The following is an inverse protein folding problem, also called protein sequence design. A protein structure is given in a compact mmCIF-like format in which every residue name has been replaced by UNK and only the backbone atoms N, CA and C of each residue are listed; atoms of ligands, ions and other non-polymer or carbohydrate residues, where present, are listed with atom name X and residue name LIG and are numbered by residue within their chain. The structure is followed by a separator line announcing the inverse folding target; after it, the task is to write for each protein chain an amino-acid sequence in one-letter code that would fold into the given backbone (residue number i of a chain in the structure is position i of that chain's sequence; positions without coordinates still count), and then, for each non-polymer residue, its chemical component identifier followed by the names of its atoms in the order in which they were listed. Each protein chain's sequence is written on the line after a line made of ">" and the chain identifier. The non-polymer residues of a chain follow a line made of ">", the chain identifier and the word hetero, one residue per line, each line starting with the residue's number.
data_IF_325843676893
#
_entry.id   IF_325843676893
#
_cell.length_a   1.000
_cell.length_b   1.000
_cell.length_c   1.000
_cell.angle_alpha   90.00
_cell.angle_beta   90.00
_cell.angle_gamma   90.00
#
_symmetry.space_group_name_H-M   'P 1'
#
loop_
_entity.id
_entity.type
_entity.pdbx_description
1 polymer ?
#
# COMPACT_ATOMS: atom_id res chain seq x y z
N UNK A 1 3.04 23.98 4.45
CA UNK A 1 1.81 23.15 5.32
C UNK A 1 1.41 22.32 4.88
N UNK A 2 1.20 21.07 5.23
CA UNK A 2 0.50 19.79 4.65
C UNK A 2 -0.93 20.50 5.46
N UNK A 3 -1.58 19.97 4.14
CA UNK A 3 -3.15 20.29 4.68
C UNK A 3 -4.11 19.18 4.59
N UNK A 4 -4.54 18.77 5.95
CA UNK A 4 -4.98 17.47 6.36
C UNK A 4 -6.27 17.54 6.66
N UNK A 5 -6.37 16.86 5.33
CA UNK A 5 -8.10 17.04 4.75
C UNK A 5 -9.03 15.78 5.52
N UNK A 6 -9.38 16.34 7.18
CA UNK A 6 -10.20 15.51 7.93
C UNK A 6 -11.83 15.47 7.08
N UNK A 7 -12.55 14.67 7.41
CA UNK A 7 -14.05 14.19 6.64
C UNK A 7 -14.43 13.49 7.94
N UNK A 8 -15.99 14.35 8.54
CA UNK A 8 -16.32 13.67 9.94
C UNK A 8 -17.63 13.43 9.88
N UNK A 9 -17.71 11.63 10.82
CA UNK A 9 -19.18 11.81 11.17
C UNK A 9 -18.88 11.10 12.62
N UNK A 10 -19.72 10.88 13.44
CA UNK A 10 -19.66 10.29 15.26
C UNK A 10 -19.27 8.84 15.19
N UNK A 11 -19.25 7.74 14.06
CA UNK A 11 -18.83 6.65 14.18
C UNK A 11 -17.62 6.55 13.21
N UNK A 12 -17.26 7.84 13.00
CA UNK A 12 -15.63 8.15 12.18
C UNK A 12 -14.75 8.42 13.19
N UNK A 13 -14.53 8.93 14.45
CA UNK A 13 -14.21 9.91 15.38
C UNK A 13 -12.91 8.58 15.70
N UNK A 14 -13.36 6.98 15.89
CA UNK A 14 -12.88 6.11 16.45
C UNK A 14 -11.58 5.47 15.16
N UNK A 15 -12.21 5.84 13.84
CA UNK A 15 -11.44 5.14 12.55
C UNK A 15 -10.73 6.25 12.54
N UNK A 16 -10.72 7.79 12.54
CA UNK A 16 -9.41 8.51 12.02
C UNK A 16 -8.52 8.35 13.24
N UNK A 17 -8.74 7.72 14.30
CA UNK A 17 -7.46 7.41 15.33
C UNK A 17 -6.67 6.65 14.72
N UNK A 18 -7.31 5.41 13.74
CA UNK A 18 -6.92 4.14 13.29
C UNK A 18 -6.32 4.60 12.00
N UNK A 19 -6.16 5.12 11.00
CA UNK A 19 -6.19 5.37 9.57
C UNK A 19 -5.98 7.04 9.25
N UNK A 20 -4.62 7.43 8.85
CA UNK A 20 -4.31 8.58 8.41
C UNK A 20 -3.69 8.65 7.08
N UNK A 21 -4.53 9.86 6.24
CA UNK A 21 -4.13 10.35 4.58
C UNK A 21 -3.22 11.48 4.58
N UNK A 22 -2.28 11.39 4.03
CA UNK A 22 -1.16 12.95 3.73
C UNK A 22 -1.09 12.72 2.59
N UNK A 23 -1.80 13.72 1.80
CA UNK A 23 -1.70 13.90 0.16
C UNK A 23 -0.01 14.50 0.33
N UNK A 24 0.74 14.79 -0.71
CA UNK A 24 2.12 15.17 -1.01
C UNK A 24 3.09 15.09 -0.05
N UNK A 25 3.31 13.65 0.32
CA UNK A 25 3.91 13.19 1.92
C UNK A 25 5.42 13.44 1.16
N UNK A 26 5.65 13.43 0.22
CA UNK A 26 7.07 13.63 -0.11
C UNK A 26 7.37 14.65 -1.11
N UNK A 27 8.14 15.66 -1.06
CA UNK A 27 7.98 17.02 -1.56
C UNK A 27 8.24 16.56 -3.38
N UNK A 28 8.29 17.40 -4.08
CA UNK A 28 8.23 17.43 -5.52
C UNK A 28 9.87 16.60 -6.48
N UNK A 29 10.67 16.98 -5.72
CA UNK A 29 12.04 15.95 -6.23
C UNK A 29 11.88 14.78 -5.49
N UNK A 30 11.87 14.56 -4.41
CA UNK A 30 11.45 13.50 -3.50
C UNK A 30 10.65 11.94 -3.80
N UNK A 31 9.51 12.42 -4.82
CA UNK A 31 8.48 11.68 -5.82
C UNK A 31 8.85 11.74 -6.86
N UNK A 32 10.10 12.39 -7.60
CA UNK A 32 10.88 12.50 -8.89
C UNK A 32 11.49 11.18 -8.72
N UNK A 33 12.18 11.25 -8.06
CA UNK A 33 13.63 10.56 -7.27
C UNK A 33 13.26 9.33 -7.08
N UNK A 34 12.02 8.90 -6.22
CA UNK A 34 11.59 8.23 -5.98
C UNK A 34 10.91 7.13 -7.17
N UNK A 35 9.79 7.69 -7.89
CA UNK A 35 9.64 7.28 -8.99
C UNK A 35 10.68 6.67 -9.96
N UNK A 36 11.84 7.66 -10.66
CA UNK A 36 12.60 7.85 -11.61
C UNK A 36 13.36 6.08 -10.95
N UNK A 37 13.64 6.28 -9.44
CA UNK A 37 14.93 5.14 -9.08
C UNK A 37 13.89 3.83 -9.62
N UNK A 38 12.53 3.79 -9.21
CA UNK A 38 11.51 2.52 -8.99
C UNK A 38 11.16 1.89 -10.99
N UNK A 39 11.21 2.60 -11.27
CA UNK A 39 11.08 2.87 -12.91
C UNK A 39 12.67 2.64 -13.58
N UNK A 40 13.67 2.75 -13.41
CA UNK A 40 14.50 2.49 -14.20
C UNK A 40 14.96 1.29 -14.27
N UNK A 41 15.39 1.19 -15.65
CA UNK A 41 15.16 -0.59 -16.96
C UNK A 41 16.09 -1.17 -16.05
N UNK A 42 17.28 -0.68 -14.67
CA UNK A 42 18.10 -1.84 -14.23
C UNK A 42 17.53 -2.11 -12.96
N UNK A 43 16.43 -1.55 -12.43
CA UNK A 43 15.13 -2.31 -11.20
C UNK A 43 14.94 -3.48 -10.98
N UNK A 44 15.26 -4.34 -9.84
CA UNK A 44 14.89 -5.48 -10.36
C UNK A 44 13.86 -6.01 -9.65
N UNK A 45 13.13 -5.70 -10.90
CA UNK A 45 11.13 -6.32 -10.61
C UNK A 45 11.14 -7.83 -10.60
N UNK A 46 11.03 -8.62 -9.83
CA UNK A 46 10.27 -9.72 -9.61
C UNK A 46 8.71 -10.17 -9.60
N UNK A 47 9.12 -11.88 -10.23
CA UNK A 47 7.47 -11.56 -10.92
C UNK A 47 7.18 -12.91 -9.69
N UNK A 48 5.61 -12.47 -9.37
CA UNK A 48 4.93 -12.85 -8.30
C UNK A 48 3.71 -13.36 -8.92
N UNK A 49 3.14 -14.85 -8.99
CA UNK A 49 1.65 -15.26 -9.72
C UNK A 49 0.85 -14.97 -8.74
N UNK A 50 0.56 -14.47 -7.58
CA UNK A 50 -0.39 -14.27 -6.17
C UNK A 50 0.10 -12.99 -5.93
N UNK A 51 -1.34 -12.45 -5.77
CA UNK A 51 -0.97 -10.93 -4.52
C UNK A 51 -1.17 -11.34 -3.14
N UNK A 52 -1.43 -12.38 -3.01
CA UNK A 52 -1.57 -12.66 -1.68
C UNK A 52 -1.30 -14.75 -1.40
N UNK A 53 -0.49 -15.01 -0.48
CA UNK A 53 -0.38 -16.05 -0.82
C UNK A 53 -1.38 -17.32 -0.88
N UNK A 54 -1.37 -18.54 -1.53
CA UNK A 54 -1.88 -19.29 -2.17
C UNK A 54 -2.74 -20.00 -0.44
N UNK A 55 -3.98 -20.19 -0.53
CA UNK A 55 -4.70 -20.89 0.94
C UNK A 55 -5.13 -19.91 1.67
N UNK A 56 -5.08 -18.04 1.63
CA UNK A 56 -5.68 -17.16 1.95
C UNK A 56 -7.08 -17.44 2.31
N UNK A 57 -7.48 -17.44 3.85
CA UNK A 57 -8.77 -17.40 3.76
C UNK A 57 -10.02 -16.84 3.67
N UNK A 58 -9.50 -15.62 3.10
CA UNK A 58 -10.20 -15.10 2.52
C UNK A 58 -10.67 -14.52 1.02
N UNK A 59 -9.60 -15.97 0.47
CA UNK A 59 -10.10 -16.05 -1.06
C UNK A 59 -10.95 -17.07 -1.44
N UNK A 60 -12.21 -16.07 -1.82
CA UNK A 60 -13.71 -16.71 -2.24
C UNK A 60 -13.95 -16.88 -3.74
N UNK A 61 -14.10 -18.11 -4.55
CA UNK A 61 -13.59 -17.82 -5.74
C UNK A 61 -14.53 -17.42 -6.62
N UNK A 62 -15.98 -16.91 -5.90
CA UNK A 62 -17.56 -16.87 -6.62
C UNK A 62 -17.76 -15.32 -6.47
N UNK A 63 -16.83 -14.56 -5.97
CA UNK A 63 -16.62 -13.02 -5.87
C UNK A 63 -16.79 -12.18 -6.80
N UNK A 64 -17.44 -11.49 -7.36
CA UNK A 64 -18.01 -10.56 -8.80
C UNK A 64 -16.75 -9.82 -9.01
N UNK A 65 -15.97 -9.23 -7.98
CA UNK A 65 -15.27 -8.36 -8.09
C UNK A 65 -13.49 -8.78 -7.48
N UNK A 66 -13.34 -9.83 -6.92
CA UNK A 66 -11.88 -10.20 -6.38
C UNK A 66 -11.58 -11.01 -7.47
N UNK A 67 -10.25 -10.28 -8.23
CA UNK A 67 -9.31 -11.00 -8.68
C UNK A 67 -7.84 -11.35 -8.52
N UNK A 68 -7.02 -12.21 -8.31
CA UNK A 68 -6.13 -12.54 -8.07
C UNK A 68 -5.00 -12.25 -9.33
N UNK A 69 -4.36 -11.58 -9.14
CA UNK A 69 -3.45 -10.65 -10.22
C UNK A 69 -2.07 -11.32 -10.16
N UNK A 70 -1.73 -11.41 -11.20
CA UNK A 70 0.37 -11.38 -11.33
C UNK A 70 0.44 -9.77 -11.05
N UNK A 71 1.65 -9.91 -10.16
CA UNK A 71 2.29 -8.82 -9.66
C UNK A 71 3.50 -8.60 -10.15
N UNK A 72 4.87 -7.74 -10.28
CA UNK A 72 5.66 -7.43 -9.80
C UNK A 72 6.31 -6.77 -8.54
N UNK A 73 6.82 -7.58 -7.94
CA UNK A 73 7.52 -6.80 -6.63
C UNK A 73 9.02 -7.01 -6.33
N UNK A 74 9.28 -6.05 -5.39
CA UNK A 74 10.50 -6.17 -5.03
C UNK A 74 11.15 -5.95 -3.62
N UNK A 75 11.41 -6.56 -2.58
CA UNK A 75 11.56 -6.45 -1.10
C UNK A 75 12.58 -6.32 -1.27
N UNK A 76 12.91 -4.94 -0.15
CA UNK A 76 13.90 -4.00 0.16
C UNK A 76 14.28 -4.90 1.74
N UNK A 77 13.90 -4.72 2.54
CA UNK A 77 13.84 -5.70 4.21
C UNK A 77 12.91 -6.49 4.33
N UNK A 78 13.12 -7.53 5.30
CA UNK A 78 13.09 -8.41 5.65
C UNK A 78 13.03 -8.65 7.11
N UNK A 79 12.62 -8.06 8.43
CA UNK A 79 13.07 -7.63 9.50
C UNK A 79 14.28 -6.90 9.68
N UNK A 80 15.32 -7.43 10.18
CA UNK A 80 16.81 -6.77 10.35
C UNK A 80 17.42 -6.79 9.02
N UNK A 81 16.89 -7.75 8.32
CA UNK A 81 17.98 -8.18 7.50
C UNK A 81 17.40 -7.30 5.70
N UNK A 82 18.36 -6.64 5.37
CA UNK A 82 18.88 -5.92 3.90
C UNK A 82 18.89 -6.87 3.20
N UNK A 83 17.95 -6.82 1.80
CA UNK A 83 17.91 -7.96 0.55
C UNK A 83 18.03 -7.09 -0.49
N UNK A 84 18.20 -6.08 -0.74
CA UNK A 84 18.73 -5.06 -1.95
C UNK A 84 19.61 -3.84 -1.50
N UNK A 85 20.36 -3.27 -2.31
CA UNK A 85 21.06 -2.34 -2.73
C UNK A 85 19.96 -0.54 -2.83
N UNK A 86 19.20 -1.20 -3.51
CA UNK A 86 18.03 -0.36 -3.81
C UNK A 86 17.21 0.42 -2.30
N UNK A 87 17.54 -0.29 -1.42
CA UNK A 87 16.93 0.31 -0.12
C UNK A 87 16.92 1.67 0.81
N UNK A 88 17.76 2.47 -0.23
CA UNK A 88 17.88 3.75 0.11
C UNK A 88 16.43 4.48 -0.32
N UNK A 89 15.59 4.04 -1.61
CA UNK A 89 14.65 4.52 -2.13
C UNK A 89 13.04 4.62 -0.86
N UNK A 90 13.02 3.57 -0.32
CA UNK A 90 12.12 3.14 0.78
C UNK A 90 12.67 3.65 2.34
N UNK A 91 13.95 3.81 2.28
CA UNK A 91 14.29 5.21 3.63
C UNK A 91 14.16 5.76 3.83
N UNK A 92 14.09 6.71 2.34
CA UNK A 92 13.79 7.75 2.52
C UNK A 92 12.27 8.21 2.52
N UNK A 93 11.50 8.03 1.97
CA UNK A 93 10.08 7.96 3.03
C UNK A 93 9.75 7.42 4.36
N UNK A 94 10.57 6.38 5.06
CA UNK A 94 10.78 5.95 6.28
C UNK A 94 11.14 7.17 7.02
N UNK A 95 12.13 7.58 6.60
CA UNK A 95 13.09 8.50 7.57
C UNK A 95 12.08 10.17 7.63
N UNK A 96 11.41 10.97 6.32
CA UNK A 96 10.73 11.65 6.47
C UNK A 96 9.19 11.28 7.45
N UNK A 97 9.03 10.07 7.56
CA UNK A 97 7.51 9.49 8.08
C UNK A 97 8.00 9.80 9.57
N UNK A 98 9.19 9.05 10.14
CA UNK A 98 10.00 9.32 11.39
C UNK A 98 9.86 10.66 11.79
N UNK A 99 10.84 11.67 10.96
CA UNK A 99 10.66 12.77 11.30
C UNK A 99 9.03 13.70 11.37
N UNK A 100 8.06 13.43 10.71
CA UNK A 100 7.08 13.72 10.96
C UNK A 100 6.24 13.05 11.92
N UNK A 101 6.82 11.51 12.80
CA UNK A 101 5.85 11.53 14.15
C UNK A 101 6.50 11.79 15.33
N UNK A 102 7.90 12.14 14.65
CA UNK A 102 8.87 12.49 15.92
C UNK A 102 8.90 11.06 16.83
N UNK A 103 8.75 9.92 16.39
CA UNK A 103 8.86 8.57 17.23
C UNK A 103 9.99 7.73 16.13
N UNK A 104 11.05 8.14 17.18
CA UNK A 104 12.13 7.12 17.18
C UNK A 104 12.13 5.64 16.97
N UNK A 105 10.80 4.83 18.19
CA UNK A 105 11.04 3.78 18.87
C UNK A 105 10.61 2.71 17.73
N UNK A 106 10.08 3.26 16.45
CA UNK A 106 9.61 2.50 15.78
C UNK A 106 10.71 1.15 15.05
N UNK A 107 10.21 0.16 14.95
CA UNK A 107 11.20 -1.11 14.37
C UNK A 107 10.68 -1.06 13.09
N UNK A 108 11.28 -1.13 11.80
CA UNK A 108 10.68 -1.67 10.32
C UNK A 108 11.14 -3.54 10.95
N UNK A 109 9.68 -3.82 10.04
CA UNK A 109 9.22 -5.41 10.22
C UNK A 109 9.50 -5.52 8.43
N UNK A 110 9.17 -4.95 7.44
CA UNK A 110 9.39 -5.41 6.30
C UNK A 110 9.14 -3.99 5.05
N UNK A 111 9.97 -3.49 4.12
CA UNK A 111 9.84 -3.01 2.91
C UNK A 111 9.92 -3.77 1.98
N UNK A 112 8.60 -3.09 1.36
CA UNK A 112 8.78 -3.73 -0.11
C UNK A 112 7.91 -2.84 -0.79
N UNK A 113 8.15 -2.71 -2.91
CA UNK A 113 7.17 -2.54 -3.62
C UNK A 113 6.90 -3.33 -4.48
N UNK A 114 5.02 -3.03 -4.81
CA UNK A 114 4.52 -3.65 -5.37
C UNK A 114 4.49 -2.78 -6.88
N UNK A 115 4.30 -3.39 -7.60
CA UNK A 115 3.53 -3.36 -9.27
C UNK A 115 2.82 -3.53 -10.07
N UNK A 116 1.81 -3.13 -10.66
CA UNK A 116 0.50 -4.09 -10.55
C UNK A 116 0.18 -3.34 -12.21
N UNK A 117 -0.33 -4.06 -12.82
CA UNK A 117 -0.96 -3.81 -14.30
C UNK A 117 -2.33 -3.69 -14.86
N UNK A 118 -2.42 -3.10 -15.43
CA UNK A 118 -4.12 -3.26 -15.80
C UNK A 118 -4.83 -4.52 -16.55
N UNK A 119 -5.70 -4.45 -16.31
CA UNK A 119 -6.44 -6.31 -17.13
C UNK A 119 -7.56 -5.73 -17.70
N UNK A 120 -7.81 -5.60 -18.50
CA UNK A 120 -9.34 -5.74 -19.86
C UNK A 120 -10.44 -6.03 -18.97
N UNK A 121 -10.28 -7.21 -18.04
CA UNK A 121 -11.21 -8.05 -17.21
C UNK A 121 -11.63 -7.69 -16.54
N UNK A 122 -10.77 -6.29 -15.69
CA UNK A 122 -11.21 -5.97 -14.63
C UNK A 122 -11.49 -4.37 -14.39
N UNK A 123 -12.36 -3.52 -13.57
CA UNK A 123 -12.91 -2.50 -13.80
C UNK A 123 -12.42 -1.31 -12.31
N UNK A 124 -13.31 -0.62 -12.51
CA UNK A 124 -13.03 0.64 -10.86
C UNK A 124 -13.30 -0.22 -9.47
N UNK A 125 -14.16 -1.34 -9.66
CA UNK A 125 -14.27 -1.67 -8.57
C UNK A 125 -13.30 -3.26 -8.46
N UNK A 126 -12.99 -3.57 -9.22
CA UNK A 126 -12.07 -4.71 -9.21
C UNK A 126 -10.71 -4.66 -7.63
N UNK A 127 -10.67 -5.37 -7.18
CA UNK A 127 -9.07 -5.59 -5.99
C UNK A 127 -8.58 -6.53 -5.87
N UNK A 128 -8.03 -6.68 -5.44
CA UNK A 128 -7.18 -8.37 -4.95
C UNK A 128 -7.34 -8.85 -4.02
N UNK A 129 -7.06 -9.99 -3.20
CA UNK A 129 -7.47 -10.49 -2.23
C UNK A 129 -7.46 -10.00 -1.02
N UNK A 130 -8.15 -10.05 -0.22
CA UNK A 130 -8.52 -9.19 0.90
C UNK A 130 -7.37 -10.12 1.83
N UNK A 131 -6.28 -9.44 2.43
CA UNK A 131 -5.48 -9.72 3.17
C UNK A 131 -4.98 -8.94 4.87
N UNK A 132 -4.15 -9.54 5.44
CA UNK A 132 -3.70 -8.53 6.71
C UNK A 132 -1.88 -8.72 6.00
N UNK A 133 -1.35 -7.79 6.06
CA UNK A 133 0.09 -7.78 5.77
C UNK A 133 1.08 -9.01 6.54
N UNK A 134 0.86 -8.66 7.30
CA UNK A 134 1.64 -10.15 8.67
C UNK A 134 1.01 -10.44 9.36
N UNK A 135 1.28 -11.73 10.39
CA UNK A 135 0.68 -12.05 11.07
C UNK A 135 0.55 -11.77 12.35
N UNK A 136 1.98 -10.95 12.98
CA UNK A 136 2.46 -10.19 14.19
C UNK A 136 1.36 -8.77 13.96
N UNK A 137 1.13 -8.24 15.43
CA UNK A 137 0.78 -6.87 15.64
C UNK A 137 1.78 -5.73 14.78
N UNK A 138 1.30 -5.10 14.09
CA UNK A 138 2.47 -4.41 13.37
C UNK A 138 1.22 -2.59 12.40
N UNK A 139 1.76 -1.75 12.57
CA UNK A 139 0.72 -0.96 11.71
C UNK A 139 1.87 -1.11 9.90
N UNK A 140 0.84 0.06 8.87
CA UNK A 140 1.15 -0.17 7.83
C UNK A 140 1.47 0.71 7.42
N UNK A 141 2.34 1.55 6.49
CA UNK A 141 2.36 2.66 5.39
C UNK A 141 2.24 2.10 4.03
N UNK A 142 1.19 3.08 3.40
CA UNK A 142 1.29 2.30 1.89
C UNK A 142 1.30 4.07 1.26
N UNK A 143 2.18 4.01 0.32
CA UNK A 143 2.80 5.43 -0.47
C UNK A 143 2.34 4.62 -1.92
N UNK A 144 1.55 5.40 -2.53
CA UNK A 144 1.36 5.74 -4.26
C UNK A 144 2.95 6.51 -4.89
N UNK A 145 3.52 5.85 -5.56
CA UNK A 145 4.59 6.40 -6.34
C UNK A 145 4.37 6.85 -7.50
N UNK A 146 3.09 6.54 -8.28
CA UNK A 146 2.71 7.03 -10.05
C UNK A 146 1.11 7.47 -10.03
N UNK A 147 0.79 8.16 -11.15
CA UNK A 147 -0.22 8.54 -11.31
C UNK A 147 -1.31 6.95 -11.92
N UNK A 148 -2.28 6.69 -10.57
CA UNK A 148 -3.28 5.49 -10.69
C UNK A 148 -4.58 5.75 -10.49
N UNK A 149 -5.18 4.35 -10.72
CA UNK A 149 -6.88 4.43 -10.59
C UNK A 149 -6.87 3.41 -9.52
N UNK A 150 -5.67 2.57 -9.42
CA UNK A 150 -6.25 0.95 -8.08
C UNK A 150 -6.12 1.94 -6.92
N UNK A 151 -7.46 1.98 -6.32
CA UNK A 151 -7.34 2.55 -4.94
C UNK A 151 -7.28 1.71 -3.83
N UNK A 152 -7.41 2.01 -2.65
CA UNK A 152 -7.51 1.03 -0.62
C UNK A 152 -8.71 0.59 -1.15
N UNK A 153 -9.70 -0.60 -0.59
CA UNK A 153 -10.56 -1.03 -0.30
C UNK A 153 -10.07 -1.75 1.13
N UNK A 154 -10.59 -1.21 2.30
CA UNK A 154 -10.93 -1.59 3.38
C UNK A 154 -12.27 -2.10 3.88
N UNK A 155 -11.92 -3.11 4.68
CA UNK A 155 -12.92 -4.06 4.84
C UNK A 155 -13.17 -4.49 6.56
N UNK A 156 -14.08 -4.63 7.09
CA UNK A 156 -14.54 -5.10 8.54
C UNK A 156 -13.46 -6.51 8.85
N UNK A 157 -13.13 -6.54 9.84
CA UNK A 157 -12.10 -7.19 10.29
C UNK A 157 -12.10 -9.15 10.07
N UNK A 158 -13.68 -9.17 10.03
CA UNK A 158 -14.18 -10.55 9.90
C UNK A 158 -15.46 -10.38 8.63
N UNK A 159 -15.58 -9.53 7.80
CA UNK A 159 -15.98 -9.65 6.77
C UNK A 159 -14.98 -8.98 5.80
N UNK A 160 -15.15 -9.71 4.86
CA UNK A 160 -14.08 -9.95 3.75
C UNK A 160 -14.62 -9.28 2.42
N UNK A 161 -16.24 -9.93 2.58
CA UNK A 161 -17.58 -9.42 1.53
C UNK A 161 -18.28 -8.16 1.61
N UNK A 162 -18.05 -7.31 2.35
CA UNK A 162 -18.20 -6.03 2.52
C UNK A 162 -17.18 -4.85 2.50
N UNK A 163 -17.20 -4.51 1.44
CA UNK A 163 -16.02 -2.93 1.61
C UNK A 163 -16.71 -1.89 2.24
N UNK A 164 -16.23 -1.72 3.51
CA UNK A 164 -15.85 -0.78 4.52
C UNK A 164 -16.11 0.62 3.99
N UNK A 165 -14.39 0.73 3.69
CA UNK A 165 -14.30 2.23 3.02
C UNK A 165 -13.29 1.78 1.78
N UNK A 166 -13.17 2.89 0.76
CA UNK A 166 -12.30 3.30 -0.15
C UNK A 166 -11.40 4.19 -0.04
N UNK A 167 -10.40 4.23 -0.22
CA UNK A 167 -9.10 5.26 -0.31
C UNK A 167 -8.98 5.50 -1.57
N UNK A 168 -9.28 6.19 -2.33
CA UNK A 168 -8.44 6.69 -3.73
C UNK A 168 -7.38 7.29 -3.64
N UNK A 169 -6.55 6.48 -4.83
CA UNK A 169 -5.12 6.40 -5.17
C UNK A 169 -4.58 7.75 -5.22
N UNK A 170 -3.78 8.29 -5.07
CA UNK A 170 -3.16 9.41 -5.84
C UNK A 170 -1.65 9.13 -5.78
N UNK A 171 -0.93 9.84 -6.76
CA UNK A 171 0.39 10.23 -7.30
C UNK A 171 1.10 11.03 -5.47
N UNK A 172 1.98 10.51 -4.79
CA UNK A 172 2.47 10.92 -3.39
C UNK A 172 1.79 10.87 -2.10
N UNK A 173 0.46 10.54 -2.03
CA UNK A 173 -0.33 9.98 -1.42
C UNK A 173 0.11 8.81 -0.54
N UNK A 174 0.70 9.11 1.41
CA UNK A 174 0.91 8.24 2.22
C UNK A 174 -0.55 7.96 3.20
N UNK A 175 -0.75 6.56 3.20
CA UNK A 175 -1.59 5.91 4.08
C UNK A 175 -0.77 5.37 5.27
N UNK A 176 -1.57 5.54 6.34
CA UNK A 176 -1.04 5.43 7.51
C UNK A 176 -2.44 4.06 7.85
N UNK A 177 -1.88 3.08 8.23
CA UNK A 177 -2.79 1.90 9.27
C UNK A 177 -2.07 1.72 10.38
N UNK A 178 -2.50 2.15 11.32
CA UNK A 178 -2.19 2.00 12.92
C UNK A 178 -2.39 0.58 13.84
N UNK A 179 -2.74 -0.03 12.73
CA UNK A 179 -2.77 -1.69 13.02
C UNK A 179 -3.18 -2.73 12.45
N UNK A 180 -3.11 -3.54 12.37
CA UNK A 180 -3.58 -4.47 11.46
C UNK A 180 -4.85 -4.76 11.12
N UNK A 181 -5.38 -4.15 9.54
CA UNK A 181 -6.51 -3.81 8.93
C UNK A 181 -6.76 -4.62 8.01
N UNK A 182 -7.81 -5.35 7.46
CA UNK A 182 -8.26 -6.17 6.47
C UNK A 182 -8.18 -5.98 4.71
N UNK A 183 -7.75 -5.49 4.25
CA UNK A 183 -7.57 -4.48 3.39
C UNK A 183 -7.09 -5.17 1.63
N UNK A 184 -7.47 -4.58 0.66
CA UNK A 184 -7.11 -5.15 -0.76
C UNK A 184 -6.39 -4.47 -1.83
N UNK A 185 -5.51 -4.40 -2.36
CA UNK A 185 -5.31 -3.52 -3.52
C UNK A 185 -6.54 -3.35 -4.91
N UNK A 186 -6.65 -2.05 -4.74
CA UNK A 186 -7.42 -2.23 -6.46
C UNK A 186 -6.65 -2.24 -7.57
N UNK A 187 -7.00 -2.63 -8.39
CA UNK A 187 -6.53 -2.61 -10.16
C UNK A 187 -6.91 -1.18 -11.10
N UNK A 188 -5.47 -1.05 -11.44
CA UNK A 188 -5.60 -0.09 -12.62
C UNK A 188 -6.43 -0.19 -13.38
N UNK A 189 -6.94 0.57 -14.51
CA UNK A 189 -8.28 0.54 -15.41
C UNK A 189 -8.30 1.46 -16.08
N UNK A 190 -7.85 2.88 -16.03
CA UNK A 190 -7.57 4.04 -16.65
C UNK A 190 -5.87 4.03 -16.97
N UNK A 191 -5.43 3.78 -15.83
CA UNK A 191 -3.89 3.79 -16.23
C UNK A 191 -3.19 2.54 -16.33
N UNK A 192 -2.00 2.41 -17.16
CA UNK A 192 -1.65 1.36 -16.94
C UNK A 192 -0.77 0.20 -16.04
N UNK A 193 -0.37 1.18 -15.11
CA UNK A 193 0.31 0.40 -14.01
C UNK A 193 -0.03 1.30 -12.91
N UNK A 194 0.10 0.80 -11.59
CA UNK A 194 0.39 0.95 -10.65
C UNK A 194 1.42 0.74 -8.98
N UNK A 195 1.71 1.40 -8.79
CA UNK A 195 3.44 1.05 -7.83
C UNK A 195 3.11 1.98 -6.90
N UNK A 196 3.28 0.94 -5.76
CA UNK A 196 2.93 0.97 -4.14
C UNK A 196 4.51 0.83 -3.66
N UNK A 197 4.91 1.61 -2.57
CA UNK A 197 5.69 1.08 -1.86
C UNK A 197 5.08 0.83 -0.67
N UNK A 198 5.34 -0.40 0.35
CA UNK A 198 4.69 -0.72 1.43
C UNK A 198 5.80 -1.11 2.95
N UNK A 199 5.64 -0.14 3.91
CA UNK A 199 6.31 -0.40 4.76
C UNK A 199 5.99 -0.99 6.31
N UNK A 200 5.72 -2.12 6.74
CA UNK A 200 5.27 -2.62 7.72
C UNK A 200 6.21 -2.80 9.13
N UNK A 201 5.91 -1.65 10.86
CA UNK A 201 6.47 -1.58 10.97
C UNK A 201 5.62 -1.69 12.58
N UNK A 202 6.21 -1.67 13.93
CA UNK A 202 5.62 -1.93 15.28
C UNK A 202 6.18 -0.59 16.38
#
# INVERSE_FOLDING_TARGET
>A
MNDVVSVVTKKEDDEKKVIKVFDNFLDHNERDDLENGLFDESFPWYYNKHTVYPGNKYFKSDKKNLYDNDQLVHGFTMYEKINSSYTHLPLMLWHKFINHTQNNGYQVLRMKSNLSFSNNKMNKNSYSIPHIDLDEEHQTLIYYVNYCDGDLFLFTKDDSDNVKKRIETKRGRLIWLKEPILHAAGHPNLFDKRCSIVINFK
#
